data_IF_709010428211
#
_entry.id   IF_709010428211
#
_cell.length_a   1.000
_cell.length_b   1.000
_cell.length_c   1.000
_cell.angle_alpha   90.00
_cell.angle_beta   90.00
_cell.angle_gamma   90.00
#
_symmetry.space_group_name_H-M   'P 1'
#
loop_
_entity.id
_entity.type
_entity.pdbx_description
1 polymer ?
#
# COMPACT_ATOMS: atom_id res chain seq x y z
N UNK A 1 -55.97 -14.90 -25.05
CA UNK A 1 -55.11 -15.12 -26.33
C UNK A 1 -54.50 -13.76 -25.45
N UNK A 2 -53.09 -14.01 -24.60
CA UNK A 2 -51.99 -13.34 -24.04
C UNK A 2 -51.18 -12.88 -25.41
N UNK A 3 -50.53 -11.12 -24.93
CA UNK A 3 -50.04 -10.24 -25.67
C UNK A 3 -48.41 -10.69 -25.77
N UNK A 4 -47.82 -11.20 -26.64
CA UNK A 4 -46.34 -11.72 -26.88
C UNK A 4 -45.38 -10.71 -26.17
N UNK A 5 -44.94 -11.11 -24.85
CA UNK A 5 -43.99 -10.09 -24.15
C UNK A 5 -43.00 -9.66 -25.44
N UNK A 6 -42.33 -8.46 -25.71
CA UNK A 6 -41.18 -8.10 -26.15
C UNK A 6 -40.32 -7.56 -25.42
N UNK A 7 -38.98 -8.62 -25.89
CA UNK A 7 -37.71 -7.93 -25.23
C UNK A 7 -37.08 -6.68 -25.95
N UNK A 8 -37.23 -5.37 -25.41
CA UNK A 8 -36.98 -4.21 -25.89
C UNK A 8 -35.31 -4.48 -26.17
N UNK A 9 -35.03 -4.83 -27.13
CA UNK A 9 -33.39 -4.22 -27.25
C UNK A 9 -32.99 -2.97 -27.52
N UNK A 10 -31.89 -2.86 -26.20
CA UNK A 10 -31.36 -1.22 -25.97
C UNK A 10 -30.12 -0.95 -27.49
N UNK A 11 -30.48 0.22 -28.01
CA UNK A 11 -29.78 0.64 -28.79
C UNK A 11 -28.11 0.85 -28.13
N UNK A 12 -26.72 -0.07 -28.66
CA UNK A 12 -25.80 0.35 -27.61
C UNK A 12 -25.20 1.47 -28.65
N UNK A 13 -24.34 2.57 -28.14
CA UNK A 13 -24.26 3.34 -28.63
C UNK A 13 -22.82 3.34 -29.34
N UNK A 14 -22.68 3.92 -30.26
CA UNK A 14 -21.63 3.29 -31.45
C UNK A 14 -20.54 4.02 -31.54
N UNK A 15 -20.10 4.76 -29.93
CA UNK A 15 -19.10 5.38 -29.49
C UNK A 15 -18.24 4.49 -28.51
N UNK A 16 -17.64 3.39 -29.06
CA UNK A 16 -17.06 2.62 -28.25
C UNK A 16 -15.98 2.99 -27.43
N UNK A 17 -15.26 4.22 -27.60
CA UNK A 17 -14.25 4.67 -27.07
C UNK A 17 -14.78 6.17 -26.33
N UNK A 18 -14.69 5.89 -24.82
CA UNK A 18 -14.76 6.80 -24.09
C UNK A 18 -13.34 7.86 -24.39
N UNK A 19 -13.62 9.19 -23.60
CA UNK A 19 -12.27 10.11 -23.46
C UNK A 19 -10.84 9.08 -23.01
N UNK A 20 -9.73 8.96 -24.02
CA UNK A 20 -8.43 8.19 -23.41
C UNK A 20 -8.34 8.73 -22.30
N UNK A 21 -9.44 8.00 -20.84
CA UNK A 21 -8.12 8.22 -19.41
C UNK A 21 -7.04 8.37 -19.48
N UNK A 22 -5.92 9.51 -19.55
CA UNK A 22 -4.43 9.49 -19.21
C UNK A 22 -3.46 8.48 -19.90
N UNK A 23 -2.99 9.32 -20.34
CA UNK A 23 -1.83 8.82 -21.37
C UNK A 23 -0.92 7.75 -20.90
N UNK A 24 -0.38 7.02 -21.22
CA UNK A 24 0.81 5.59 -20.70
C UNK A 24 1.54 6.47 -19.74
N UNK A 25 2.15 7.33 -20.65
CA UNK A 25 3.33 8.41 -20.05
C UNK A 25 3.02 9.17 -18.44
N UNK A 26 1.73 9.38 -18.42
CA UNK A 26 1.44 10.33 -17.58
C UNK A 26 1.28 9.29 -16.32
N UNK A 27 0.87 7.93 -16.93
CA UNK A 27 0.83 6.90 -15.59
C UNK A 27 2.18 6.43 -14.99
N UNK A 28 2.98 6.66 -16.01
CA UNK A 28 4.54 6.04 -15.54
C UNK A 28 5.08 7.24 -14.89
N UNK A 29 4.78 8.09 -15.07
CA UNK A 29 5.35 9.41 -14.29
C UNK A 29 4.52 9.27 -12.72
N UNK A 30 3.36 9.19 -12.78
CA UNK A 30 2.80 9.10 -11.18
C UNK A 30 3.26 7.77 -10.66
N UNK A 31 4.04 7.07 -10.91
CA UNK A 31 4.89 5.59 -10.41
C UNK A 31 6.22 6.30 -10.41
N UNK A 32 6.76 7.09 -10.83
CA UNK A 32 7.97 6.86 -10.70
C UNK A 32 8.63 7.76 -9.58
N UNK A 33 9.21 7.67 -8.47
CA UNK A 33 9.89 8.40 -7.05
C UNK A 33 10.43 9.80 -7.59
N UNK A 34 11.08 10.13 -8.50
CA UNK A 34 11.67 11.06 -8.93
C UNK A 34 11.00 12.21 -9.48
N UNK A 35 9.71 11.61 -10.13
CA UNK A 35 8.81 12.60 -10.70
C UNK A 35 7.40 12.91 -10.29
N UNK A 36 7.24 12.20 -9.44
CA UNK A 36 5.95 12.24 -8.13
C UNK A 36 6.23 12.58 -6.99
N UNK A 37 6.01 13.83 -6.33
CA UNK A 37 6.36 14.32 -4.97
C UNK A 37 5.16 14.07 -4.23
N UNK A 38 4.07 13.45 -4.87
CA UNK A 38 2.79 13.47 -3.75
C UNK A 38 2.40 12.00 -4.18
N UNK A 39 3.55 11.15 -4.66
CA UNK A 39 2.92 9.29 -4.87
C UNK A 39 2.73 8.99 -3.54
N UNK A 40 2.55 9.56 -2.08
CA UNK A 40 2.09 8.58 -0.84
C UNK A 40 0.79 9.30 -0.59
N UNK A 41 0.50 10.34 -1.20
CA UNK A 41 -1.03 10.84 -1.03
C UNK A 41 -2.01 10.08 -2.06
N UNK A 42 -3.61 10.75 -1.60
CA UNK A 42 -4.47 9.69 -2.11
C UNK A 42 -4.46 10.03 -3.74
N UNK A 43 -5.41 9.06 -4.40
CA UNK A 43 -5.93 9.59 -5.43
C UNK A 43 -6.30 11.09 -5.82
N UNK A 44 -6.95 11.19 -5.15
CA UNK A 44 -7.82 12.56 -5.63
C UNK A 44 -7.04 13.23 -5.61
N UNK A 45 -5.64 13.37 -4.57
CA UNK A 45 -5.06 14.93 -4.81
C UNK A 45 -3.82 14.72 -5.35
N UNK A 46 -3.39 13.41 -5.67
CA UNK A 46 -2.62 13.26 -7.18
C UNK A 46 -3.41 13.61 -8.35
N UNK A 47 -4.57 13.50 -8.51
CA UNK A 47 -5.54 13.90 -9.84
C UNK A 47 -5.60 15.47 -9.92
N UNK A 48 -5.85 16.62 -8.44
CA UNK A 48 -6.01 17.99 -8.35
C UNK A 48 -4.59 18.26 -8.73
N UNK A 49 -3.26 17.89 -8.16
CA UNK A 49 -1.74 18.06 -8.00
C UNK A 49 -1.46 18.37 -9.82
N UNK A 50 -1.65 16.77 -10.14
CA UNK A 50 -1.49 17.11 -11.62
C UNK A 50 -2.40 17.50 -12.65
N UNK A 51 -3.60 18.26 -12.50
CA UNK A 51 -4.61 18.57 -13.00
C UNK A 51 -4.73 17.84 -14.05
N UNK A 52 -5.33 16.37 -13.67
CA UNK A 52 -5.63 14.85 -14.85
C UNK A 52 -6.76 15.22 -15.54
N UNK A 53 -7.77 15.79 -14.78
CA UNK A 53 -9.07 16.03 -15.23
C UNK A 53 -9.59 14.76 -15.58
N UNK A 54 -9.40 13.60 -14.68
CA UNK A 54 -9.94 12.37 -14.66
C UNK A 54 -10.58 11.75 -13.23
N UNK A 55 -11.86 10.35 -13.24
CA UNK A 55 -12.30 10.25 -12.06
C UNK A 55 -11.00 9.41 -11.71
N UNK A 56 -11.22 8.81 -10.25
CA UNK A 56 -10.31 8.17 -9.08
C UNK A 56 -10.16 6.55 -10.03
N UNK A 57 -11.55 5.98 -10.26
CA UNK A 57 -11.71 4.93 -10.86
C UNK A 57 -11.03 4.82 -12.58
N UNK A 58 -11.10 5.89 -12.85
CA UNK A 58 -10.50 5.67 -14.21
C UNK A 58 -8.98 5.36 -14.45
N UNK A 59 -8.63 6.27 -13.12
CA UNK A 59 -6.79 6.45 -12.93
C UNK A 59 -6.56 5.13 -12.10
N UNK A 60 -7.58 4.44 -11.50
CA UNK A 60 -6.98 2.98 -11.15
C UNK A 60 -6.94 1.87 -12.38
N UNK A 61 -7.91 1.91 -13.21
CA UNK A 61 -7.99 1.02 -14.29
C UNK A 61 -7.11 1.72 -15.54
N UNK A 62 -6.41 2.66 -15.49
CA UNK A 62 -5.16 3.17 -16.07
C UNK A 62 -3.88 2.28 -15.30
N UNK A 63 -3.64 2.83 -14.27
CA UNK A 63 -2.77 2.02 -14.08
C UNK A 63 -2.52 0.49 -13.70
N UNK A 64 -3.54 0.04 -13.44
CA UNK A 64 -3.26 -1.50 -13.72
C UNK A 64 -3.15 -2.12 -15.12
N UNK A 65 -3.31 -1.04 -16.30
CA UNK A 65 -3.06 -1.43 -17.43
C UNK A 65 -2.29 -1.23 -17.87
N UNK A 66 -1.67 0.11 -18.23
CA UNK A 66 -0.49 0.46 -18.88
C UNK A 66 0.71 0.09 -17.88
N UNK A 67 0.53 0.08 -16.33
CA UNK A 67 1.98 -0.61 -15.31
C UNK A 67 1.33 -1.72 -15.15
N UNK A 68 2.97 -2.39 -14.61
CA UNK A 68 2.65 -3.84 -14.01
C UNK A 68 2.09 -3.65 -12.38
N UNK A 69 0.48 -4.12 -12.94
CA UNK A 69 -0.21 -3.65 -11.81
C UNK A 69 0.02 -2.68 -10.60
N UNK A 70 0.01 -1.17 -11.34
CA UNK A 70 0.01 -0.13 -10.36
C UNK A 70 -0.70 0.03 -9.42
N UNK A 71 -0.69 0.13 -8.12
CA UNK A 71 -1.52 0.14 -7.18
C UNK A 71 -0.95 0.93 -5.88
N UNK A 72 -1.75 1.97 -5.26
CA UNK A 72 -1.22 2.19 -3.75
C UNK A 72 -0.66 0.90 -2.47
N UNK A 73 0.18 0.47 -2.57
CA UNK A 73 0.69 -0.65 -1.76
C UNK A 73 0.97 -0.27 -0.54
N UNK A 74 1.07 -0.96 0.25
CA UNK A 74 1.52 -0.29 1.69
C UNK A 74 3.15 -0.37 1.80
N UNK A 75 3.42 0.86 2.60
CA UNK A 75 5.11 0.87 2.25
C UNK A 75 6.12 -0.23 2.75
N UNK A 76 7.20 -0.14 2.49
CA UNK A 76 8.06 -0.83 2.95
C UNK A 76 8.61 0.37 4.26
N UNK A 77 8.73 -0.26 5.45
CA UNK A 77 9.85 1.01 6.56
C UNK A 77 10.87 0.04 6.02
N UNK A 78 11.69 0.95 6.47
CA UNK A 78 13.71 1.06 7.10
C UNK A 78 13.19 -0.08 7.93
N UNK A 79 13.84 -0.58 8.46
CA UNK A 79 14.81 -1.97 9.06
C UNK A 79 15.05 -1.20 10.29
N UNK A 80 14.54 -1.91 11.46
CA UNK A 80 15.28 -0.92 12.74
C UNK A 80 16.59 -1.23 12.75
N UNK A 81 17.58 -0.64 12.37
CA UNK A 81 18.95 -0.54 12.83
C UNK A 81 18.80 -1.61 14.20
N UNK A 82 19.22 -2.89 14.07
CA UNK A 82 19.23 -3.53 15.88
C UNK A 82 21.29 -3.27 16.20
N UNK A 83 21.50 -2.85 16.95
CA UNK A 83 22.83 -2.70 17.20
C UNK A 83 24.00 -3.98 17.56
N UNK A 84 24.93 -4.27 16.85
CA UNK A 84 25.65 -5.60 17.00
C UNK A 84 25.73 -6.22 18.25
N UNK A 85 25.53 -5.49 19.61
CA UNK A 85 25.24 -6.60 20.55
C UNK A 85 24.42 -7.73 20.85
N UNK A 86 23.38 -6.71 20.49
CA UNK A 86 22.24 -6.82 20.28
C UNK A 86 21.62 -7.95 19.45
N UNK A 87 22.09 -7.86 18.38
CA UNK A 87 21.75 -8.91 17.50
C UNK A 87 22.61 -10.18 17.94
N UNK A 88 23.86 -10.17 18.82
CA UNK A 88 24.35 -11.17 18.79
C UNK A 88 23.61 -12.11 20.29
N UNK A 89 23.05 -11.03 21.28
CA UNK A 89 22.20 -11.50 22.33
C UNK A 89 20.87 -12.68 21.83
N UNK A 90 20.11 -11.76 20.31
CA UNK A 90 19.43 -12.76 19.68
C UNK A 90 19.65 -13.83 19.26
N UNK A 91 21.03 -13.81 18.57
CA UNK A 91 21.62 -15.27 18.01
C UNK A 91 21.71 -16.28 18.87
N UNK A 92 22.48 -15.86 19.76
CA UNK A 92 22.57 -16.36 21.18
C UNK A 92 21.29 -17.33 21.76
N UNK A 93 20.41 -16.32 22.24
CA UNK A 93 19.11 -16.87 22.82
C UNK A 93 18.99 -18.19 21.89
N UNK A 94 18.64 -17.65 20.68
CA UNK A 94 17.77 -18.59 19.52
C UNK A 94 18.41 -19.52 19.88
N UNK A 95 19.85 -19.88 19.60
CA UNK A 95 20.38 -20.85 19.56
C UNK A 95 20.78 -21.98 20.97
N UNK A 96 20.46 -21.37 21.97
CA UNK A 96 20.18 -22.01 23.22
C UNK A 96 18.92 -22.57 23.78
N UNK A 97 17.92 -21.96 22.78
CA UNK A 97 16.38 -22.48 23.30
C UNK A 97 15.64 -22.97 21.98
N UNK A 98 16.49 -23.49 20.41
CA UNK A 98 16.25 -24.14 19.47
C UNK A 98 15.15 -24.99 19.61
N UNK A 99 15.72 -25.67 20.83
CA UNK A 99 15.20 -27.48 20.79
C UNK A 99 14.15 -27.50 22.44
N UNK A 100 13.61 -26.18 22.86
CA UNK A 100 13.17 -26.41 24.04
C UNK A 100 11.71 -26.40 23.39
N UNK A 101 11.02 -27.22 24.49
CA UNK A 101 9.35 -27.99 23.21
C UNK A 101 8.40 -26.39 24.32
N UNK A 102 7.27 -26.83 23.56
CA UNK A 102 5.71 -26.30 24.27
C UNK A 102 5.71 -26.93 25.40
N UNK A 103 5.55 -28.09 25.82
CA UNK A 103 5.63 -28.83 26.77
C UNK A 103 6.40 -28.16 28.02
N UNK A 104 7.63 -28.24 27.98
CA UNK A 104 8.60 -28.23 28.92
C UNK A 104 9.01 -26.90 28.84
N UNK A 105 9.55 -25.86 28.50
CA UNK A 105 10.15 -24.75 28.95
C UNK A 105 9.21 -23.62 28.67
N UNK A 106 8.48 -23.51 27.19
CA UNK A 106 7.70 -22.53 27.16
C UNK A 106 6.21 -22.66 27.65
N UNK A 107 5.73 -23.56 28.52
CA UNK A 107 4.89 -23.57 29.18
C UNK A 107 4.57 -22.69 30.11
N UNK A 108 5.93 -22.61 30.74
CA UNK A 108 5.93 -21.77 31.92
C UNK A 108 6.49 -20.47 31.88
N UNK A 109 6.36 -19.79 30.86
CA UNK A 109 6.49 -18.28 30.68
C UNK A 109 5.49 -17.66 30.43
N UNK A 110 5.38 -17.16 31.64
CA UNK A 110 4.03 -15.68 30.95
C UNK A 110 4.62 -14.65 30.64
N UNK A 111 4.51 -14.58 29.12
CA UNK A 111 5.30 -12.87 28.59
C UNK A 111 4.13 -11.58 29.09
N UNK A 112 5.12 -10.55 29.48
CA UNK A 112 4.37 -9.38 29.63
C UNK A 112 4.94 -8.81 28.78
N UNK A 113 4.09 -7.76 28.28
CA UNK A 113 4.79 -6.64 27.31
C UNK A 113 3.83 -5.23 27.65
N UNK A 114 3.94 -3.93 27.29
CA UNK A 114 3.01 -2.98 27.14
C UNK A 114 2.79 -2.09 25.84
N UNK A 115 1.63 -2.43 25.31
CA UNK A 115 1.04 -2.23 23.94
C UNK A 115 0.51 -0.93 24.01
N UNK A 116 1.09 0.09 23.56
CA UNK A 116 0.92 1.89 22.96
C UNK A 116 -0.49 1.28 21.87
N UNK A 117 -1.46 1.94 22.33
CA UNK A 117 -2.56 1.82 21.02
C UNK A 117 -2.82 3.52 20.72
N UNK A 118 -2.52 3.75 19.44
CA UNK A 118 -2.43 4.80 18.88
C UNK A 118 -3.10 5.04 17.88
N UNK A 119 -4.63 5.18 17.95
CA UNK A 119 -5.87 5.47 16.68
C UNK A 119 -4.48 6.25 15.54
N UNK A 120 -3.74 7.27 15.53
CA UNK A 120 -3.31 7.68 14.39
C UNK A 120 -2.66 6.00 13.90
N UNK A 121 -1.63 5.67 14.56
CA UNK A 121 -0.65 4.45 14.19
C UNK A 121 -1.43 3.66 12.99
N UNK A 122 -2.58 3.20 12.73
CA UNK A 122 -3.44 2.62 12.29
C UNK A 122 -2.91 2.97 10.37
N UNK A 123 -2.88 4.42 10.16
CA UNK A 123 -2.36 4.27 9.01
C UNK A 123 -1.14 4.31 8.59
N UNK A 124 -0.97 3.36 8.63
CA UNK A 124 0.23 2.58 7.60
C UNK A 124 -0.07 3.24 6.50
N UNK A 125 1.46 3.73 5.78
CA UNK A 125 1.50 5.05 4.72
C UNK A 125 1.09 3.66 3.37
N UNK A 126 0.40 4.10 2.23
CA UNK A 126 -0.02 3.48 1.31
C UNK A 126 1.08 4.34 -0.04
N UNK A 127 1.85 3.95 -0.68
CA UNK A 127 2.65 4.60 -2.19
C UNK A 127 2.01 3.90 -3.13
N UNK A 128 1.87 4.89 -3.98
CA UNK A 128 1.57 4.47 -5.76
C UNK A 128 2.97 3.69 -6.05
N UNK A 129 3.11 2.68 -6.38
CA UNK A 129 3.94 1.84 -7.09
C UNK A 129 3.83 0.11 -7.62
N UNK A 130 4.80 0.72 -8.64
CA UNK A 130 4.94 -1.46 -9.69
C UNK A 130 4.60 -2.38 -8.58
N UNK A 131 3.88 -3.46 -8.77
CA UNK A 131 3.42 -4.93 -7.68
C UNK A 131 5.31 -5.58 -8.24
N UNK A 132 5.62 -5.68 -7.00
CA UNK A 132 6.88 -6.47 -6.95
C UNK A 132 7.80 -5.30 -6.39
N UNK A 133 7.63 -4.35 -6.50
CA UNK A 133 8.89 -3.41 -6.29
C UNK A 133 9.06 -2.75 -4.67
N UNK A 134 8.36 -3.31 -4.22
CA UNK A 134 8.02 -2.93 -2.64
C UNK A 134 9.34 -2.67 -1.50
N UNK A 135 10.76 -3.42 -2.34
CA UNK A 135 11.63 -3.47 -1.43
C UNK A 135 12.77 -2.66 -1.73
N UNK A 136 12.23 -2.06 -2.76
CA UNK A 136 13.76 -1.09 -4.15
C UNK A 136 13.62 0.22 -2.59
N UNK A 137 14.96 0.79 -2.66
CA UNK A 137 15.24 1.81 -2.27
C UNK A 137 14.21 2.96 -1.78
N UNK A 138 13.73 3.15 -3.04
CA UNK A 138 12.61 4.22 -3.31
C UNK A 138 11.67 4.47 -2.88
N UNK A 139 11.05 2.87 -2.36
CA UNK A 139 9.79 3.00 -2.12
C UNK A 139 9.93 2.46 -0.12
N UNK A 140 11.13 2.28 0.26
CA UNK A 140 11.37 2.52 1.47
C UNK A 140 11.22 3.70 2.49
N UNK A 141 10.19 4.11 3.15
CA UNK A 141 9.71 4.77 4.18
C UNK A 141 10.28 5.10 5.31
N UNK A 142 11.25 6.31 5.86
CA UNK A 142 11.16 5.73 7.32
C UNK A 142 10.29 5.66 8.26
N UNK A 143 9.88 5.68 9.11
CA UNK A 143 8.95 5.27 10.21
C UNK A 143 8.41 6.99 10.54
N UNK A 144 7.08 7.59 10.81
CA UNK A 144 6.86 8.50 11.45
C UNK A 144 7.27 8.74 12.61
N UNK A 145 7.23 9.96 12.88
CA UNK A 145 8.20 9.96 14.25
C UNK A 145 6.71 9.48 15.50
N UNK A 146 6.51 8.91 16.55
CA UNK A 146 5.34 8.48 17.08
C UNK A 146 5.21 9.86 18.10
N UNK A 147 4.17 10.51 17.38
CA UNK A 147 3.37 11.65 18.08
C UNK A 147 2.66 11.13 19.06
N UNK A 148 3.03 11.88 20.42
CA UNK A 148 2.20 11.04 21.81
C UNK A 148 1.19 11.69 22.12
N UNK A 149 -0.13 10.82 22.12
CA UNK A 149 -1.31 11.93 21.86
C UNK A 149 -1.45 13.32 21.83
N UNK A 150 -1.41 14.18 20.78
CA UNK A 150 -2.05 15.53 20.68
C UNK A 150 -3.63 15.29 20.73
N UNK A 151 -4.44 15.10 21.18
CA UNK A 151 -5.77 15.49 21.45
C UNK A 151 -6.01 17.05 21.34
N UNK A 152 -6.41 17.13 20.08
CA UNK A 152 -6.78 18.60 19.62
C UNK A 152 -8.25 18.78 20.21
#
# INVERSE_FOLDING_TARGET
>A
MGRKAYRHTRQYSKNLRGPVGTDPETCKMLVSPSRNDVRDQSYEVMIDYYELGIKKCSLQKNLKKYIKKGWRYKAAYSEKNISAPNRRKRVDFGEEHENDTIDEFWSYIIHTDEAHMDPASQRVGEILREQGTRYEPENIVEYPALDGNKIH
#
